data_IF_797085134506
#
_entry.id   IF_797085134506
#
_cell.length_a   1.000
_cell.length_b   1.000
_cell.length_c   1.000
_cell.angle_alpha   90.00
_cell.angle_beta   90.00
_cell.angle_gamma   90.00
#
_symmetry.space_group_name_H-M   'P 1'
#
loop_
_entity.id
_entity.type
_entity.pdbx_description
1 polymer ?
#
# COMPACT_ATOMS: atom_id res chain seq x y z
N UNK A 1 19.50 2.07 -12.75
CA UNK A 1 19.26 1.81 -11.41
C UNK A 1 17.87 0.87 -11.32
N UNK A 2 17.52 -0.17 -10.83
CA UNK A 2 16.23 -1.04 -10.40
C UNK A 2 15.59 -0.19 -9.04
N UNK A 3 14.11 0.29 -9.49
CA UNK A 3 13.91 1.05 -8.51
C UNK A 3 12.25 0.27 -8.46
N UNK A 4 11.66 -0.29 -7.48
CA UNK A 4 10.85 -0.89 -6.34
C UNK A 4 9.91 0.19 -6.21
N UNK A 5 8.58 0.15 -7.57
CA UNK A 5 7.19 0.86 -6.97
C UNK A 5 6.04 -0.45 -6.62
N UNK A 6 5.54 -0.15 -5.47
CA UNK A 6 4.01 -1.26 -4.69
C UNK A 6 3.28 0.38 -3.98
N UNK A 7 1.91 -0.15 -5.11
CA UNK A 7 0.68 0.38 -4.62
C UNK A 7 -0.16 -0.43 -4.27
N UNK A 8 -0.66 0.07 -2.83
CA UNK A 8 -1.97 -0.85 -2.40
C UNK A 8 -1.30 -2.42 -1.77
N UNK A 9 -1.94 -3.20 -1.91
CA UNK A 9 -2.00 -4.37 -2.02
C UNK A 9 0.17 -4.95 -2.59
N UNK A 10 0.23 -4.36 -3.59
CA UNK A 10 1.73 -4.28 -3.77
C UNK A 10 2.66 -3.42 -3.17
N UNK A 11 2.04 -2.59 -2.51
CA UNK A 11 2.80 -1.88 -1.22
C UNK A 11 3.50 -2.92 -0.11
N UNK A 12 2.40 -3.93 0.11
CA UNK A 12 2.72 -4.47 1.78
C UNK A 12 3.78 -5.83 0.42
N UNK A 13 3.65 -6.12 -0.63
CA UNK A 13 4.74 -6.97 -1.07
C UNK A 13 5.68 -6.29 -1.20
N UNK A 14 5.90 -4.94 -1.92
CA UNK A 14 6.91 -4.13 -1.95
C UNK A 14 8.07 -4.33 -0.42
N UNK A 15 7.28 -3.72 0.68
CA UNK A 15 7.87 -4.29 2.06
C UNK A 15 8.13 -5.33 2.47
N UNK A 16 7.28 -6.24 1.87
CA UNK A 16 7.87 -7.90 2.33
C UNK A 16 9.20 -8.22 1.88
N UNK A 17 9.56 -7.91 0.25
CA UNK A 17 10.45 -7.82 -0.76
C UNK A 17 11.73 -6.99 -0.08
N UNK A 18 11.59 -5.91 0.46
CA UNK A 18 12.51 -5.39 1.31
C UNK A 18 12.74 -5.93 2.40
N UNK A 19 12.17 -6.70 3.45
CA UNK A 19 12.31 -7.23 4.51
C UNK A 19 12.71 -8.91 4.37
N UNK A 20 12.34 -9.43 3.28
CA UNK A 20 13.28 -10.68 3.29
C UNK A 20 14.27 -10.77 2.08
N UNK A 21 14.13 -9.68 1.33
CA UNK A 21 15.76 -9.60 0.71
C UNK A 21 16.18 -8.44 0.42
N UNK A 22 17.37 -8.56 1.58
CA UNK A 22 17.87 -7.04 1.82
C UNK A 22 18.80 -7.04 0.31
N UNK A 23 19.22 -7.92 0.07
CA UNK A 23 20.35 -7.73 -1.00
C UNK A 23 19.89 -7.89 -2.14
N UNK A 24 18.99 -7.47 -2.86
CA UNK A 24 18.11 -7.71 -4.28
C UNK A 24 18.60 -7.18 -4.85
N UNK A 25 19.25 -5.92 -5.01
CA UNK A 25 19.51 -5.03 -5.61
C UNK A 25 19.31 -3.82 -6.06
N UNK A 26 17.99 -4.04 -5.23
CA UNK A 26 16.89 -2.52 -5.72
C UNK A 26 17.45 -1.33 -5.03
N UNK A 27 17.33 -0.26 -5.50
CA UNK A 27 18.29 0.62 -5.90
C UNK A 27 17.86 2.08 -4.48
N UNK A 28 16.61 2.07 -4.78
CA UNK A 28 15.08 2.65 -4.17
C UNK A 28 13.74 2.26 -4.32
N UNK A 29 13.12 2.35 -3.21
CA UNK A 29 12.25 1.91 -3.27
C UNK A 29 10.58 2.90 -2.51
N UNK A 30 9.74 3.07 -3.37
CA UNK A 30 8.68 3.71 -3.78
C UNK A 30 7.29 3.18 -3.47
N UNK A 31 6.62 3.65 -1.71
CA UNK A 31 5.68 2.61 -1.30
C UNK A 31 4.08 3.57 -1.32
N UNK A 32 3.26 3.37 -1.99
CA UNK A 32 2.33 4.34 -2.48
C UNK A 32 1.22 3.39 -2.01
N UNK A 33 0.26 4.23 -1.00
CA UNK A 33 -1.38 3.73 -0.63
C UNK A 33 -1.06 2.60 0.72
N UNK A 34 -0.07 2.83 1.27
CA UNK A 34 0.32 1.78 2.14
C UNK A 34 -0.40 1.57 3.35
N UNK A 35 -0.57 0.90 4.19
CA UNK A 35 -1.16 1.02 5.84
C UNK A 35 -0.22 0.72 6.47
N UNK A 36 -0.77 1.00 8.10
CA UNK A 36 -0.47 -0.40 9.46
C UNK A 36 -1.41 -0.71 10.21
N UNK A 37 -1.19 -1.57 10.81
CA UNK A 37 -2.26 -2.37 11.34
C UNK A 37 -2.15 -2.35 12.73
N UNK A 38 -2.87 -2.10 13.87
CA UNK A 38 -2.66 -2.16 15.13
C UNK A 38 -2.45 -3.78 15.19
N UNK A 39 -1.02 -4.18 16.01
CA UNK A 39 -0.04 -5.44 16.33
C UNK A 39 -1.34 -6.30 16.97
N UNK A 40 -2.30 -5.87 18.08
CA UNK A 40 -3.26 -6.46 18.89
C UNK A 40 -4.43 -6.65 17.48
N UNK A 41 -5.01 -6.23 16.35
CA UNK A 41 -6.24 -6.66 15.60
C UNK A 41 -5.72 -7.90 14.80
N UNK A 42 -4.37 -7.24 14.15
CA UNK A 42 -3.89 -8.47 12.86
C UNK A 42 -4.55 -10.22 13.56
N UNK A 43 -3.76 -10.44 14.73
CA UNK A 43 -4.18 -11.74 15.14
C UNK A 43 -5.69 -12.05 15.13
N UNK A 44 -6.62 -11.49 15.65
CA UNK A 44 -7.65 -11.48 15.41
C UNK A 44 -8.68 -11.53 14.48
N UNK A 45 -8.14 -10.82 13.56
CA UNK A 45 -8.78 -10.76 11.88
C UNK A 45 -8.13 -11.67 11.49
N UNK A 46 -6.81 -12.53 11.49
CA UNK A 46 -6.48 -13.46 10.69
C UNK A 46 -7.65 -14.71 11.39
N UNK A 47 -7.75 -14.84 12.28
CA UNK A 47 -8.37 -16.03 12.79
C UNK A 47 -9.66 -16.59 12.31
N UNK A 48 -10.33 -14.25 12.41
CA UNK A 48 -11.06 -14.84 11.87
C UNK A 48 -11.67 -15.23 9.69
N UNK A 49 -10.42 -14.73 9.61
CA UNK A 49 -10.66 -15.06 8.20
C UNK A 49 -10.31 -16.49 7.97
N UNK A 50 -9.35 -16.73 8.75
CA UNK A 50 -8.91 -18.56 8.18
C UNK A 50 -10.07 -19.23 8.88
N UNK A 51 -11.49 -19.02 9.74
CA UNK A 51 -12.44 -19.97 10.10
C UNK A 51 -13.45 -19.27 8.90
N UNK A 52 -13.49 -18.42 7.99
CA UNK A 52 -14.72 -17.92 6.65
C UNK A 52 -13.59 -19.02 5.82
N UNK A 53 -12.28 -19.28 5.46
CA UNK A 53 -11.84 -19.84 4.65
C UNK A 53 -11.74 -21.46 4.51
N UNK A 54 -11.94 -22.18 6.20
CA UNK A 54 -12.30 -23.28 6.34
C UNK A 54 -13.57 -23.91 5.51
N UNK A 55 -14.62 -22.85 5.74
CA UNK A 55 -16.29 -23.12 5.40
C UNK A 55 -16.49 -23.08 4.56
N UNK A 56 -16.32 -21.82 3.38
CA UNK A 56 -16.30 -21.57 2.27
C UNK A 56 -15.18 -22.01 1.22
N UNK A 57 -14.15 -22.75 1.75
CA UNK A 57 -13.11 -22.91 1.01
C UNK A 57 -11.47 -21.75 0.22
N UNK A 58 -10.80 -21.85 -0.01
CA UNK A 58 -9.47 -20.57 -0.35
C UNK A 58 -9.75 -19.87 -1.53
N UNK A 59 -10.14 -20.62 -2.05
CA UNK A 59 -10.55 -20.20 -3.32
C UNK A 59 -11.89 -19.08 -4.01
N UNK A 60 -12.80 -19.80 -3.19
CA UNK A 60 -13.90 -18.91 -3.15
C UNK A 60 -14.41 -17.54 -2.26
N UNK A 61 -14.95 -16.57 -3.33
CA UNK A 61 -15.15 -15.40 -2.83
C UNK A 61 -16.46 -15.29 -1.47
N UNK A 62 -16.10 -14.65 -0.56
CA UNK A 62 -17.26 -14.79 0.79
C UNK A 62 -17.80 -12.92 0.50
N UNK A 63 -18.60 -12.76 0.01
CA UNK A 63 -19.21 -11.10 0.58
C UNK A 63 -19.20 -10.22 1.54
N UNK A 64 -19.74 -11.84 3.35
CA UNK A 64 -19.76 -10.60 3.97
C UNK A 64 -18.23 -10.47 4.34
N UNK A 65 -17.04 -11.49 4.33
CA UNK A 65 -15.97 -10.70 4.68
C UNK A 65 -15.42 -9.77 3.62
N UNK A 66 -15.68 -9.93 2.21
CA UNK A 66 -15.36 -8.55 1.75
C UNK A 66 -15.72 -7.20 2.41
N UNK A 67 -17.09 -7.49 2.68
CA UNK A 67 -17.83 -5.85 3.32
C UNK A 67 -17.34 -5.29 4.63
N UNK A 68 -16.90 -6.52 5.33
CA UNK A 68 -15.94 -6.55 6.85
C UNK A 68 -14.65 -5.91 6.39
N UNK A 69 -13.70 -5.73 5.34
CA UNK A 69 -12.93 -5.45 5.22
C UNK A 69 -12.83 -3.95 4.36
N UNK A 70 -13.58 -3.89 3.43
CA UNK A 70 -13.54 -3.09 3.00
C UNK A 70 -14.93 -1.94 2.58
N UNK A 71 -16.25 -2.42 2.99
CA UNK A 71 -17.23 -1.71 3.07
C UNK A 71 -17.26 -0.65 3.66
N UNK A 72 -16.61 -0.13 4.84
CA UNK A 72 -16.06 0.83 5.38
C UNK A 72 -14.66 1.93 5.00
N UNK A 73 -14.94 2.26 3.32
CA UNK A 73 -14.15 3.15 2.70
C UNK A 73 -14.86 3.82 2.23
N UNK A 74 -15.37 4.39 1.99
CA UNK A 74 -16.12 5.69 1.52
C UNK A 74 -16.76 6.55 2.54
N UNK A 75 -17.08 5.62 3.58
CA UNK A 75 -16.71 6.87 5.02
C UNK A 75 -16.94 7.88 5.40
N UNK A 76 -15.96 8.40 4.02
CA UNK A 76 -15.62 10.42 4.53
C UNK A 76 -15.79 10.48 3.06
N UNK A 77 -15.86 10.20 1.89
CA UNK A 77 -16.68 10.19 0.73
C UNK A 77 -17.67 10.97 0.91
N UNK A 78 -17.92 12.07 0.47
CA UNK A 78 -19.23 12.82 0.86
C UNK A 78 -20.01 12.62 -0.73
N UNK A 79 -21.33 12.36 -0.08
CA UNK A 79 -22.11 12.23 -1.74
C UNK A 79 -21.65 10.30 -2.39
N UNK A 80 -20.98 9.79 -1.87
CA UNK A 80 -20.97 8.84 -2.79
C UNK A 80 -21.62 8.00 -4.14
N UNK A 81 -21.34 8.11 -5.06
CA UNK A 81 -22.26 7.68 -6.40
C UNK A 81 -21.64 6.27 -6.38
N UNK A 82 -21.10 5.74 -6.55
CA UNK A 82 -20.52 4.03 -6.48
C UNK A 82 -19.45 3.58 -5.09
N UNK A 83 -19.36 2.13 -4.85
CA UNK A 83 -18.76 1.45 -3.87
C UNK A 83 -16.90 1.95 -4.37
N UNK A 84 -16.67 2.57 -5.04
CA UNK A 84 -15.25 2.49 -5.22
C UNK A 84 -14.71 4.08 -5.41
N UNK A 85 -15.57 4.97 -4.83
CA UNK A 85 -15.22 6.15 -5.05
C UNK A 85 -13.89 6.70 -4.16
N UNK A 86 -13.95 6.01 -3.35
CA UNK A 86 -12.88 6.05 -2.45
C UNK A 86 -11.38 5.78 -3.60
N UNK A 87 -11.61 5.54 -4.14
CA UNK A 87 -10.37 5.25 -5.09
C UNK A 87 -9.77 6.82 -5.88
N UNK A 88 -10.57 7.30 -6.40
CA UNK A 88 -9.76 8.52 -6.48
C UNK A 88 -10.77 9.48 -6.75
N UNK A 89 -10.95 10.85 -6.92
CA UNK A 89 -11.50 11.69 -7.18
C UNK A 89 -12.37 12.01 -8.43
N UNK A 90 -11.40 11.13 -9.61
CA UNK A 90 -11.66 11.80 -10.54
C UNK A 90 -12.56 10.58 -11.06
N UNK A 91 -13.94 10.85 -11.28
CA UNK A 91 -15.17 9.84 -11.63
C UNK A 91 -14.76 9.24 -12.98
N UNK A 92 -14.70 9.83 -13.27
CA UNK A 92 -13.96 8.70 -15.24
C UNK A 92 -13.30 7.78 -15.01
N UNK A 93 -11.82 7.68 -13.91
CA UNK A 93 -11.50 6.70 -13.74
C UNK A 93 -11.78 5.64 -12.83
N UNK A 94 -12.94 6.03 -11.94
CA UNK A 94 -14.06 4.96 -11.20
C UNK A 94 -14.87 4.74 -12.19
N UNK A 95 -15.62 5.34 -13.06
CA UNK A 95 -16.40 4.71 -14.18
C UNK A 95 -15.50 3.30 -14.75
N UNK A 96 -14.51 3.72 -15.71
CA UNK A 96 -13.78 3.06 -16.03
C UNK A 96 -13.11 1.92 -15.06
N UNK A 97 -13.15 2.00 -14.48
CA UNK A 97 -12.22 0.61 -13.04
C UNK A 97 -14.00 -0.34 -13.23
N UNK A 98 -14.85 0.22 -12.72
CA UNK A 98 -16.44 -0.73 -12.55
C UNK A 98 -16.50 -1.52 -13.69
N UNK A 99 -16.41 -0.76 -15.03
CA UNK A 99 -16.56 -1.21 -16.21
C UNK A 99 -15.19 -1.95 -16.66
N UNK A 100 -14.13 -2.26 -16.14
CA UNK A 100 -13.15 -3.03 -16.78
C UNK A 100 -13.35 -4.48 -15.83
N UNK A 101 -13.01 -5.59 -16.62
CA UNK A 101 -13.39 -6.76 -16.51
C UNK A 101 -12.15 -7.79 -15.29
N UNK A 102 -11.16 -6.71 -15.30
CA UNK A 102 -9.97 -7.42 -14.44
C UNK A 102 -10.17 -6.27 -12.95
N UNK A 103 -10.90 -5.62 -12.79
CA UNK A 103 -11.26 -4.42 -11.58
C UNK A 103 -12.42 -5.02 -10.96
N UNK A 104 -12.99 -4.73 -9.51
CA UNK A 104 -13.92 -4.79 -8.82
C UNK A 104 -14.62 -5.94 -8.35
N UNK A 105 -13.79 -6.93 -8.77
CA UNK A 105 -14.09 -8.29 -8.33
C UNK A 105 -14.03 -8.83 -6.86
N UNK A 106 -14.54 -9.47 -6.20
CA UNK A 106 -14.42 -9.72 -4.66
C UNK A 106 -13.17 -10.70 -4.69
N UNK A 107 -12.36 -10.39 -3.42
CA UNK A 107 -11.56 -11.49 -3.13
C UNK A 107 -11.40 -12.85 -2.62
N UNK A 108 -10.85 -13.36 -3.49
CA UNK A 108 -10.84 -14.86 -2.48
C UNK A 108 -10.21 -14.84 -0.57
N UNK A 109 -11.38 -15.96 0.16
CA UNK A 109 -10.81 -15.76 1.23
C UNK A 109 -9.12 -16.60 1.33
N UNK A 110 -8.78 -17.09 0.69
CA UNK A 110 -7.12 -17.40 0.83
C UNK A 110 -6.54 -15.99 0.53
N UNK A 111 -6.97 -15.08 -0.28
CA UNK A 111 -6.09 -14.12 -0.75
C UNK A 111 -5.98 -12.99 0.55
N UNK A 112 -7.63 -12.88 0.80
CA UNK A 112 -7.54 -12.08 2.18
C UNK A 112 -6.68 -12.65 3.76
N UNK A 113 -6.66 -13.58 3.80
CA UNK A 113 -5.66 -14.77 4.75
C UNK A 113 -4.87 -14.14 4.61
N UNK A 114 -3.79 -14.50 3.22
CA UNK A 114 -2.37 -14.30 3.07
C UNK A 114 -1.95 -13.15 3.52
N UNK A 115 -2.82 -12.08 2.48
CA UNK A 115 -2.48 -10.45 2.89
C UNK A 115 -2.40 -10.27 3.91
N UNK A 116 -3.43 -10.30 4.78
CA UNK A 116 -3.65 -10.03 6.79
C UNK A 116 -1.92 -11.08 7.28
N UNK A 117 -1.42 -11.95 6.30
CA UNK A 117 -0.89 -12.21 7.39
C UNK A 117 0.78 -11.85 7.02
N UNK A 118 0.88 -11.51 5.44
CA UNK A 118 2.04 -11.32 5.25
C UNK A 118 1.84 -9.45 5.34
N UNK A 119 0.92 -8.81 6.14
CA UNK A 119 0.83 -7.38 6.58
C UNK A 119 1.24 -7.55 8.05
N UNK A 120 0.92 -8.61 8.93
CA UNK A 120 1.31 -9.11 10.22
C UNK A 120 3.06 -9.08 9.89
N UNK A 121 3.41 -9.99 9.07
CA UNK A 121 5.26 -10.28 8.89
C UNK A 121 5.98 -8.75 8.71
N UNK A 122 5.43 -8.02 8.00
CA UNK A 122 6.18 -6.84 7.57
C UNK A 122 6.06 -5.96 8.89
N UNK A 123 4.76 -6.01 9.61
CA UNK A 123 5.06 -5.15 11.11
C UNK A 123 6.29 -5.60 12.14
N UNK A 124 6.55 -6.83 12.26
CA UNK A 124 7.09 -7.77 13.49
C UNK A 124 8.61 -6.73 13.43
N UNK A 125 9.36 -6.22 14.28
CA UNK A 125 10.48 -5.71 14.75
C UNK A 125 11.19 -6.79 13.92
N UNK A 126 11.61 -7.62 13.90
CA UNK A 126 12.56 -9.42 13.69
C UNK A 126 12.50 -8.67 12.18
N UNK A 127 11.38 -8.84 11.23
CA UNK A 127 11.82 -8.09 9.84
C UNK A 127 11.96 -7.15 9.69
N UNK A 128 11.05 -5.40 10.10
CA UNK A 128 12.14 -4.45 10.05
C UNK A 128 13.74 -4.30 10.23
N UNK A 129 14.22 -4.85 11.39
CA UNK A 129 15.71 -5.06 11.67
C UNK A 129 16.46 -5.79 10.25
N UNK A 130 15.77 -6.46 9.45
CA UNK A 130 16.50 -7.31 8.35
C UNK A 130 16.54 -6.48 7.09
N UNK A 131 15.64 -5.40 6.69
CA UNK A 131 15.36 -4.09 5.97
C UNK A 131 17.46 -3.73 5.67
N UNK A 132 17.94 -3.69 4.72
CA UNK A 132 18.80 -3.03 4.44
C UNK A 132 18.86 -1.17 4.57
N UNK A 133 19.84 -0.58 5.19
CA UNK A 133 19.46 0.73 5.82
C UNK A 133 20.04 1.80 5.47
N UNK A 134 20.52 2.06 4.45
CA UNK A 134 21.22 2.42 3.27
C UNK A 134 20.33 2.66 2.31
N UNK A 135 19.06 1.98 2.17
CA UNK A 135 18.26 1.71 0.87
C UNK A 135 17.27 3.12 1.19
N UNK A 136 17.10 3.88 -0.23
CA UNK A 136 16.52 5.28 -0.29
C UNK A 136 14.81 4.97 0.03
N UNK A 137 13.80 5.19 0.15
CA UNK A 137 12.18 4.54 0.06
C UNK A 137 11.11 5.69 0.67
N UNK A 138 10.71 6.30 -0.65
CA UNK A 138 9.35 7.08 -0.14
C UNK A 138 8.18 6.65 -0.33
N UNK A 139 7.44 7.05 0.96
CA UNK A 139 6.31 6.70 1.46
C UNK A 139 5.21 7.76 0.53
N UNK A 140 4.12 7.89 0.21
CA UNK A 140 3.36 8.49 -0.72
C UNK A 140 1.97 8.11 -0.36
N UNK A 141 0.75 8.70 -0.13
CA UNK A 141 -0.26 8.64 -0.17
C UNK A 141 -1.31 9.59 -0.23
N UNK A 142 -2.57 9.28 -0.39
CA UNK A 142 -3.68 9.93 -0.31
C UNK A 142 -3.86 10.49 1.38
N UNK A 143 -4.34 11.76 1.59
CA UNK A 143 -4.79 12.51 2.72
C UNK A 143 -5.98 11.75 2.96
N UNK A 144 -6.73 11.78 1.97
CA UNK A 144 -8.17 10.68 2.62
C UNK A 144 -8.18 9.36 1.54
N UNK A 145 -6.83 8.42 1.80
CA UNK A 145 -7.25 7.29 1.52
C UNK A 145 -7.32 6.54 2.90
N UNK A 146 -8.18 5.23 2.87
CA UNK A 146 -9.30 4.68 4.02
C UNK A 146 -7.78 3.66 4.53
N UNK A 147 -7.21 3.46 3.23
CA UNK A 147 -6.13 1.95 3.68
C UNK A 147 -4.95 2.90 4.54
N UNK A 148 -4.70 3.74 4.48
CA UNK A 148 -3.51 4.22 4.94
C UNK A 148 -4.04 4.98 6.41
N UNK A 149 -4.93 4.87 6.42
CA UNK A 149 -6.53 4.95 7.44
C UNK A 149 -5.77 7.17 7.69
N UNK A 150 -5.81 7.22 6.16
CA UNK A 150 -6.24 8.86 6.31
C UNK A 150 -4.35 9.60 6.75
N UNK A 151 -3.51 8.75 6.19
CA UNK A 151 -2.18 9.34 5.96
C UNK A 151 -1.55 8.73 8.00
N UNK A 152 -2.46 8.36 8.86
CA UNK A 152 -1.74 8.07 10.05
C UNK A 152 -1.00 6.49 10.03
N UNK A 153 -2.02 5.73 9.61
CA UNK A 153 -1.13 4.39 9.07
C UNK A 153 0.62 4.80 8.13
N UNK A 154 0.37 5.21 6.68
CA UNK A 154 1.85 5.54 6.47
C UNK A 154 2.38 5.94 7.14
N UNK A 155 2.74 7.03 8.20
CA UNK A 155 3.94 7.67 8.82
C UNK A 155 4.09 7.10 9.95
N UNK A 156 3.12 6.24 10.39
CA UNK A 156 3.30 5.40 11.56
C UNK A 156 4.46 4.24 10.54
N UNK A 157 4.06 3.75 9.56
CA UNK A 157 5.17 2.70 8.85
C UNK A 157 6.22 3.20 8.57
N UNK A 158 6.36 4.63 7.99
CA UNK A 158 7.98 5.29 7.69
C UNK A 158 8.55 5.29 9.03
N UNK A 159 8.05 5.87 10.35
CA UNK A 159 8.46 6.07 11.28
C UNK A 159 8.87 4.51 11.88
N UNK A 160 8.27 3.39 11.76
CA UNK A 160 8.79 2.17 11.96
C UNK A 160 10.14 1.44 10.87
N UNK A 161 10.12 2.36 9.68
CA UNK A 161 11.50 1.64 9.22
C UNK A 161 12.56 3.22 9.54
N UNK A 162 12.28 4.16 9.68
CA UNK A 162 13.31 5.11 10.72
C UNK A 162 13.92 4.23 11.94
N UNK A 163 13.03 3.93 12.89
CA UNK A 163 13.23 3.15 14.33
C UNK A 163 13.76 1.79 13.98
N UNK A 164 13.93 1.49 13.06
CA UNK A 164 14.55 -0.01 12.27
C UNK A 164 15.70 0.44 11.75
N UNK A 165 16.39 1.29 12.03
CA UNK A 165 17.64 2.03 11.62
C UNK A 165 17.64 2.70 10.08
N UNK A 166 17.00 2.91 9.31
CA UNK A 166 16.41 3.76 7.86
C UNK A 166 17.05 4.55 8.06
N UNK A 167 18.16 5.34 7.14
CA UNK A 167 18.70 6.46 7.59
C UNK A 167 17.99 7.18 6.42
N UNK A 168 17.52 6.81 5.09
CA UNK A 168 16.90 7.54 3.97
C UNK A 168 15.06 7.01 3.87
N UNK A 169 14.29 7.62 4.28
CA UNK A 169 13.17 7.23 4.49
C UNK A 169 12.31 8.73 4.76
N UNK A 170 11.43 9.39 3.31
CA UNK A 170 11.02 10.33 3.43
C UNK A 170 9.65 10.31 2.53
N UNK A 171 8.49 11.06 3.26
CA UNK A 171 7.16 10.61 3.20
C UNK A 171 6.39 12.01 2.74
N UNK A 172 5.28 12.00 1.75
CA UNK A 172 4.76 12.86 1.02
C UNK A 172 3.05 12.43 1.34
N UNK A 173 2.04 13.42 2.05
CA UNK A 173 0.76 13.22 2.00
C UNK A 173 0.42 14.20 1.58
N UNK A 174 -0.42 13.39 0.15
CA UNK A 174 -1.29 14.57 -1.07
C UNK A 174 -2.71 14.67 -0.17
N UNK A 175 -3.08 15.94 0.03
CA UNK A 175 -3.99 16.52 0.50
C UNK A 175 -5.25 16.16 0.16
N UNK A 176 -6.72 15.93 0.35
CA UNK A 176 -7.52 15.69 -0.84
C UNK A 176 -7.83 14.56 -1.81
N UNK A 177 -6.27 14.06 -1.60
CA UNK A 177 -6.06 12.74 -2.37
C UNK A 177 -6.88 11.37 -2.27
N UNK A 178 -7.28 10.56 -2.57
CA UNK A 178 -7.80 9.44 -1.87
C UNK A 178 -6.76 8.00 -2.45
N UNK A 179 -7.37 7.07 -2.70
CA UNK A 179 -6.19 5.79 -2.67
C UNK A 179 -5.19 5.65 -4.06
N UNK A 180 -5.83 6.22 -4.74
CA UNK A 180 -5.14 5.80 -6.21
C UNK A 180 -4.34 7.19 -6.47
N UNK A 181 -3.55 7.45 -6.08
CA UNK A 181 -2.70 9.01 -6.35
C UNK A 181 -2.25 9.34 -7.55
N UNK A 182 -1.80 8.13 -8.36
CA UNK A 182 -1.53 8.35 -9.80
C UNK A 182 -2.71 8.53 -10.82
N UNK A 183 -3.63 7.93 -10.15
CA UNK A 183 -4.94 8.40 -11.14
C UNK A 183 -6.09 9.70 -10.76
N UNK A 184 -5.76 10.56 -9.68
CA UNK A 184 -6.22 11.55 -9.26
C UNK A 184 -6.38 12.75 -9.80
N UNK A 185 -7.02 13.68 -9.67
CA UNK A 185 -7.24 14.74 -10.84
C UNK A 185 -5.78 16.02 -10.60
N UNK A 186 -5.33 15.43 -9.62
CA UNK A 186 -4.14 16.26 -9.53
C UNK A 186 -2.84 14.95 -9.73
N UNK A 187 -3.20 14.15 -10.82
CA UNK A 187 -1.75 13.64 -10.52
C UNK A 187 -0.13 13.70 -11.29
N UNK A 188 -0.53 15.03 -11.86
CA UNK A 188 0.93 15.89 -12.69
C UNK A 188 1.98 15.92 -11.41
N UNK A 189 1.03 16.81 -10.82
CA UNK A 189 1.66 17.24 -9.44
C UNK A 189 2.91 15.60 -8.84
N UNK A 190 2.32 14.62 -8.30
CA UNK A 190 2.43 13.48 -7.90
C UNK A 190 3.65 13.15 -8.85
N UNK A 191 3.27 13.01 -10.20
CA UNK A 191 4.35 12.81 -11.16
C UNK A 191 5.87 13.38 -10.87
N UNK A 192 5.17 14.69 -11.00
CA UNK A 192 6.48 15.52 -10.67
C UNK A 192 7.16 15.38 -9.61
N UNK A 193 6.66 14.60 -8.13
CA UNK A 193 7.12 15.03 -7.15
C UNK A 193 8.13 13.57 -7.17
N UNK A 194 7.68 12.46 -7.70
CA UNK A 194 8.25 10.83 -7.84
C UNK A 194 9.45 11.57 -9.05
N UNK A 195 9.55 12.14 -9.60
CA UNK A 195 10.43 12.11 -10.79
C UNK A 195 11.51 12.78 -9.89
N UNK A 196 11.01 13.94 -9.19
CA UNK A 196 12.17 14.87 -8.84
C UNK A 196 12.55 13.95 -7.23
N UNK A 197 11.83 13.36 -6.77
CA UNK A 197 12.58 12.30 -5.62
C UNK A 197 13.46 11.53 -6.13
N UNK A 198 12.99 10.61 -7.01
CA UNK A 198 14.37 9.80 -8.12
C UNK A 198 15.26 10.79 -8.54
N UNK A 199 15.37 11.89 -9.10
CA UNK A 199 16.43 12.98 -9.62
C UNK A 199 17.11 12.67 -8.33
N UNK A 200 17.29 12.98 -7.40
CA UNK A 200 17.78 13.27 -6.08
C UNK A 200 18.57 12.14 -5.43
N UNK A 201 17.90 10.78 -5.47
CA UNK A 201 18.66 9.96 -5.01
C UNK A 201 18.92 8.71 -6.03
N UNK A 202 18.81 9.01 -7.13
CA UNK A 202 19.51 7.72 -8.34
C UNK A 202 20.93 8.33 -8.99
N UNK A 203 22.11 8.29 -8.66
CA UNK A 203 23.02 8.28 -8.50
C UNK A 203 22.90 8.19 -10.27
N UNK A 204 23.23 8.98 -10.90
CA UNK A 204 24.10 9.30 -12.14
C UNK A 204 24.99 8.04 -12.48
N UNK A 205 24.40 7.11 -13.32
CA UNK A 205 25.83 5.79 -13.69
C UNK A 205 26.79 7.21 -14.41
N UNK A 206 28.09 7.48 -14.03
CA UNK A 206 28.94 8.22 -14.66
C UNK A 206 29.50 7.40 -16.10
N UNK A 207 29.50 7.83 -17.25
CA UNK A 207 30.03 7.41 -18.39
C UNK A 207 31.08 6.35 -17.88
N UNK A 208 31.11 4.63 -17.95
CA UNK A 208 32.63 4.28 -18.08
C UNK A 208 33.65 4.68 -19.16
N UNK A 209 34.11 5.47 -19.26
CA UNK A 209 35.45 6.26 -19.93
C UNK A 209 35.79 4.39 -20.71
#
# INVERSE_FOLDING_TARGET
PYVLFGHSMGSFMARTILCKYPDSGIDAAIICGTGWQPAFALPVVIKVVESVCKRVGETNPDETLHKLVFGGYNRKVEHPRTEFDWLTRDAKIVDAYITHPMCGFTETTGLLRDLMTGIRHIEKPESLAAMRKDLPVFFIAGGDDPVGNYGKGVRRAADAFRKAGMTDVSVHIYPLCRHEILNEINREEVYGDILQWLSSHMKKSSPTA
#
